data_IF_826804775979
#
_entry.id   IF_826804775979
#
_cell.length_a   1.000
_cell.length_b   1.000
_cell.length_c   1.000
_cell.angle_alpha   90.00
_cell.angle_beta   90.00
_cell.angle_gamma   90.00
#
_symmetry.space_group_name_H-M   'P 1'
#
loop_
_entity.id
_entity.type
_entity.pdbx_description
1 polymer ?
#
# COMPACT_ATOMS: atom_id res chain seq x y z
N UNK A 1 9.65 1.55 13.58
CA UNK A 1 9.14 2.54 12.39
C UNK A 1 9.12 4.19 13.08
N UNK A 2 9.49 5.31 12.53
CA UNK A 2 9.39 6.56 12.86
C UNK A 2 8.52 7.21 11.44
N UNK A 3 7.16 7.63 11.74
CA UNK A 3 6.07 8.19 11.25
C UNK A 3 6.50 9.29 10.64
N UNK A 4 5.97 9.61 9.07
CA UNK A 4 6.14 10.83 8.23
C UNK A 4 5.79 12.64 9.41
N UNK A 5 4.78 12.56 10.18
CA UNK A 5 4.27 13.29 10.76
C UNK A 5 5.41 13.74 11.78
N UNK A 6 6.34 12.72 12.45
CA UNK A 6 7.03 13.41 13.20
C UNK A 6 8.41 13.78 12.59
N UNK A 7 8.51 13.95 11.66
CA UNK A 7 9.39 14.57 11.35
C UNK A 7 9.96 15.59 11.21
N UNK A 8 11.04 16.25 11.75
CA UNK A 8 12.11 17.38 12.40
C UNK A 8 13.16 17.69 11.49
N UNK A 9 13.27 19.07 10.88
CA UNK A 9 15.03 19.77 10.21
C UNK A 9 16.19 18.68 11.65
N UNK A 10 16.79 18.28 10.31
CA UNK A 10 17.94 17.83 10.95
C UNK A 10 17.91 16.17 11.79
N UNK A 11 16.90 15.56 11.68
CA UNK A 11 16.31 14.06 11.80
C UNK A 11 17.53 13.53 11.15
N UNK A 12 17.86 12.06 11.24
CA UNK A 12 18.54 10.91 10.39
C UNK A 12 17.39 10.28 10.50
N UNK A 13 16.83 9.31 9.32
CA UNK A 13 15.70 8.64 8.74
C UNK A 13 16.35 7.12 8.56
N UNK A 14 16.39 5.93 9.41
CA UNK A 14 16.70 4.78 8.93
C UNK A 14 15.59 3.93 9.35
N UNK A 15 14.78 3.87 8.24
CA UNK A 15 13.20 3.22 8.19
C UNK A 15 12.75 2.82 6.88
N UNK A 16 11.95 1.93 7.22
CA UNK A 16 10.89 1.49 5.93
C UNK A 16 10.02 2.51 5.56
N UNK A 17 9.75 2.63 3.82
CA UNK A 17 8.19 3.47 3.82
C UNK A 17 8.00 2.79 2.16
N UNK A 18 6.99 2.97 1.72
CA UNK A 18 6.00 2.96 0.43
C UNK A 18 6.86 3.69 -0.22
N UNK A 19 7.77 3.42 -1.51
CA UNK A 19 7.73 4.35 -2.56
C UNK A 19 6.27 4.92 -3.31
N UNK A 20 5.70 5.98 -3.42
CA UNK A 20 4.57 5.95 -3.60
C UNK A 20 4.58 6.63 -5.63
N UNK A 21 5.70 6.94 -5.65
CA UNK A 21 5.86 7.63 -7.13
C UNK A 21 7.68 7.30 -7.11
N UNK A 22 8.40 7.53 -8.10
CA UNK A 22 9.50 7.29 -8.41
C UNK A 22 10.03 8.12 -9.92
N UNK A 23 10.38 9.28 -10.04
CA UNK A 23 10.77 9.68 -11.16
C UNK A 23 12.55 9.89 -11.64
N UNK A 24 12.99 10.09 -12.87
CA UNK A 24 14.13 10.69 -12.80
C UNK A 24 14.05 12.15 -13.63
N UNK A 25 14.67 13.03 -12.58
CA UNK A 25 14.66 14.33 -13.79
C UNK A 25 15.55 15.37 -13.18
N UNK A 26 16.35 16.47 -14.02
CA UNK A 26 17.32 16.81 -14.25
C UNK A 26 17.28 18.11 -13.00
N UNK A 27 18.45 18.83 -12.94
CA UNK A 27 19.13 20.06 -11.82
C UNK A 27 19.17 20.67 -13.18
N UNK A 28 19.13 22.05 -12.75
CA UNK A 28 19.21 22.87 -13.91
C UNK A 28 20.65 22.68 -14.22
N UNK A 29 21.84 22.42 -13.65
CA UNK A 29 22.85 21.91 -14.25
C UNK A 29 22.65 20.60 -14.88
N UNK A 30 21.72 20.63 -15.96
CA UNK A 30 21.80 18.70 -16.69
C UNK A 30 21.90 17.51 -15.34
N UNK A 31 22.46 17.75 -14.40
CA UNK A 31 22.90 16.22 -13.69
C UNK A 31 21.33 15.55 -13.16
N UNK A 32 21.46 14.93 -13.44
CA UNK A 32 19.83 13.56 -13.06
C UNK A 32 19.99 13.42 -11.65
N UNK A 33 19.06 13.57 -11.04
CA UNK A 33 18.81 13.28 -9.49
C UNK A 33 17.17 12.52 -9.68
N UNK A 34 17.09 11.25 -8.88
CA UNK A 34 15.81 10.64 -8.10
C UNK A 34 14.55 11.49 -7.61
N UNK A 35 14.03 11.45 -7.89
CA UNK A 35 12.32 12.04 -7.33
C UNK A 35 11.87 11.39 -6.96
N UNK A 36 11.31 11.26 -5.38
CA UNK A 36 10.62 9.97 -5.16
C UNK A 36 9.50 10.72 -4.21
N UNK A 37 8.52 10.92 -3.99
CA UNK A 37 7.12 10.77 -2.74
C UNK A 37 7.20 9.38 -2.19
N UNK A 38 7.75 9.38 -0.88
CA UNK A 38 7.45 8.31 -0.09
C UNK A 38 6.02 8.19 1.04
N UNK A 39 5.78 7.42 1.44
CA UNK A 39 4.14 7.55 1.91
C UNK A 39 4.37 6.42 3.19
N UNK A 40 3.41 6.85 4.49
CA UNK A 40 2.99 6.09 5.38
C UNK A 40 1.75 6.34 5.92
N UNK A 41 1.52 5.49 6.37
CA UNK A 41 0.05 5.71 7.35
C UNK A 41 -0.26 7.14 8.01
N UNK A 42 0.48 8.10 8.30
CA UNK A 42 0.41 9.40 8.66
C UNK A 42 0.56 10.50 7.51
N UNK A 43 1.29 10.19 6.15
CA UNK A 43 1.03 11.28 5.38
C UNK A 43 1.95 10.53 4.26
N UNK A 44 2.50 11.84 3.26
CA UNK A 44 3.59 11.59 2.26
C UNK A 44 4.86 12.52 2.61
N UNK A 45 6.29 12.18 1.99
CA UNK A 45 7.28 13.22 2.21
C UNK A 45 8.28 13.32 0.80
N UNK A 46 8.34 14.35 0.15
CA UNK A 46 9.20 14.28 -0.65
C UNK A 46 10.59 14.01 -0.75
N UNK A 47 11.69 12.64 -1.26
CA UNK A 47 12.53 12.64 -0.85
C UNK A 47 13.14 12.29 -2.22
N UNK A 48 14.77 13.24 -2.43
CA UNK A 48 15.75 12.95 -3.20
C UNK A 48 17.01 12.25 -3.14
N UNK A 49 17.26 11.59 -4.25
CA UNK A 49 18.40 11.14 -4.43
C UNK A 49 19.37 12.52 -5.91
N UNK A 50 20.27 12.77 -4.97
CA UNK A 50 20.95 13.42 -5.61
C UNK A 50 22.21 12.93 -6.41
N UNK A 51 22.61 11.49 -6.02
CA UNK A 51 23.64 10.49 -6.97
C UNK A 51 23.21 8.95 -6.80
N UNK A 52 22.78 9.28 -7.84
CA UNK A 52 22.08 7.59 -8.46
C UNK A 52 23.09 6.25 -8.47
N UNK A 53 24.48 6.90 -8.60
CA UNK A 53 25.20 5.97 -9.25
C UNK A 53 26.04 5.86 -7.38
N UNK A 54 25.55 6.11 -6.81
CA UNK A 54 26.27 5.92 -5.38
C UNK A 54 26.20 4.48 -4.92
N UNK A 55 27.09 3.62 -4.30
CA UNK A 55 26.93 2.61 -3.81
C UNK A 55 25.87 2.16 -2.75
N UNK A 56 24.98 3.09 -1.99
CA UNK A 56 24.04 2.78 -1.30
C UNK A 56 22.46 3.11 -2.41
N UNK A 57 22.55 3.21 -3.50
CA UNK A 57 21.04 3.54 -4.30
C UNK A 57 20.94 1.94 -5.21
N UNK A 58 20.35 1.29 -4.22
CA UNK A 58 20.13 -0.11 -4.72
C UNK A 58 18.58 0.22 -6.30
N UNK A 59 18.41 -0.76 -6.81
CA UNK A 59 17.40 -0.93 -7.58
C UNK A 59 16.09 -1.33 -7.03
N UNK A 60 14.84 -0.12 -7.09
CA UNK A 60 14.06 -0.53 -6.61
C UNK A 60 12.28 0.16 -7.97
N UNK A 61 11.00 -0.14 -7.54
CA UNK A 61 10.44 0.65 -8.27
C UNK A 61 9.50 1.26 -8.02
N UNK A 62 8.27 2.14 -8.33
CA UNK A 62 7.31 2.80 -7.53
C UNK A 62 6.13 1.43 -7.28
N UNK A 63 5.96 1.65 -5.62
CA UNK A 63 5.00 0.05 -5.14
C UNK A 63 5.66 -0.16 -5.11
N UNK A 64 6.86 -0.10 -4.50
CA UNK A 64 7.94 -1.08 -3.61
C UNK A 64 7.80 -0.48 -2.30
N UNK A 65 8.06 -1.24 -1.70
CA UNK A 65 8.62 -0.84 0.03
C UNK A 65 10.12 -1.11 0.06
N UNK A 66 9.85 0.75 0.89
CA UNK A 66 11.68 1.24 0.19
C UNK A 66 12.34 1.00 1.74
N UNK A 67 13.37 0.29 2.18
CA UNK A 67 14.24 0.56 3.52
C UNK A 67 15.20 1.88 2.88
N UNK A 68 14.77 3.39 3.59
CA UNK A 68 15.60 4.07 3.61
C UNK A 68 16.78 4.55 4.38
N UNK A 69 17.71 5.05 4.33
CA UNK A 69 18.99 6.30 5.09
C UNK A 69 18.83 7.48 4.37
N UNK A 70 18.50 8.58 5.02
CA UNK A 70 18.25 9.56 4.65
C UNK A 70 18.22 10.70 5.82
N UNK A 71 18.62 11.83 5.90
CA UNK A 71 18.59 13.07 6.72
C UNK A 71 17.29 14.20 6.07
N UNK A 72 16.38 14.23 7.08
CA UNK A 72 15.20 15.19 6.99
C UNK A 72 15.75 16.46 6.39
N UNK A 73 15.67 17.49 5.82
CA UNK A 73 16.28 19.21 5.51
C UNK A 73 14.49 19.66 5.46
N UNK A 74 14.45 21.16 5.25
CA UNK A 74 13.55 21.38 4.74
C UNK A 74 13.57 22.14 3.40
N UNK A 75 12.69 22.26 2.26
CA UNK A 75 12.70 22.65 1.38
C UNK A 75 11.51 23.57 1.12
N UNK A 76 11.50 24.96 1.09
CA UNK A 76 10.26 25.80 1.00
C UNK A 76 9.05 25.74 1.81
N UNK A 77 9.21 25.24 3.20
CA UNK A 77 8.47 25.13 4.08
C UNK A 77 7.72 23.98 4.52
N UNK A 78 8.86 22.73 3.40
CA UNK A 78 8.41 21.36 3.74
C UNK A 78 9.25 20.79 4.11
N UNK A 79 9.55 19.39 5.02
CA UNK A 79 9.83 18.13 4.87
C UNK A 79 10.49 17.64 4.13
N UNK A 80 11.59 17.52 3.83
CA UNK A 80 12.39 16.48 2.22
C UNK A 80 13.04 15.79 3.10
N UNK A 81 13.53 14.96 2.53
CA UNK A 81 14.38 13.89 2.81
C UNK A 81 15.58 13.74 1.40
N UNK A 82 16.82 14.15 2.14
CA UNK A 82 17.77 13.79 1.53
C UNK A 82 18.65 12.25 1.38
N UNK A 83 18.59 10.89 0.43
CA UNK A 83 18.40 10.03 1.02
C UNK A 83 19.85 9.91 0.35
N UNK A 84 20.53 9.08 1.15
CA UNK A 84 21.78 8.60 1.30
C UNK A 84 22.09 6.77 0.64
N UNK A 85 21.10 6.51 1.53
CA UNK A 85 20.88 4.84 0.86
C UNK A 85 19.54 4.57 1.06
N UNK A 86 19.24 3.94 -0.66
CA UNK A 86 17.61 2.74 -0.37
C UNK A 86 18.02 2.10 -1.41
N UNK A 87 17.21 0.65 -0.95
CA UNK A 87 17.13 -0.33 -1.17
C UNK A 87 15.65 -1.27 -1.06
N UNK A 88 14.73 -1.84 -2.42
CA UNK A 88 13.81 -2.49 -1.75
C UNK A 88 14.02 -3.29 -0.33
N UNK A 89 13.04 -2.95 0.59
CA UNK A 89 12.71 -3.72 1.55
C UNK A 89 12.31 -5.33 1.75
N UNK A 90 12.71 -6.55 2.17
CA UNK A 90 12.74 -7.68 2.26
C UNK A 90 11.11 -8.08 2.96
N UNK A 91 11.01 -9.15 2.65
CA UNK A 91 9.71 -9.31 3.11
C UNK A 91 9.38 -9.86 4.68
N UNK A 92 8.96 -9.03 5.59
CA UNK A 92 9.00 -9.29 7.07
C UNK A 92 9.77 -8.25 7.62
N UNK A 93 10.39 -7.21 6.92
CA UNK A 93 10.69 -6.13 7.32
C UNK A 93 9.29 -4.83 7.27
N UNK A 94 8.28 -4.82 6.62
CA UNK A 94 7.40 -4.09 6.70
C UNK A 94 5.75 -4.87 7.58
N UNK A 95 4.85 -3.73 7.66
CA UNK A 95 3.42 -3.91 8.25
C UNK A 95 2.68 -3.41 6.78
N UNK A 96 2.20 -3.92 5.72
CA UNK A 96 1.16 -3.04 5.07
C UNK A 96 0.21 -1.90 5.65
N UNK A 97 -0.11 -2.39 6.96
CA UNK A 97 -1.51 -1.04 7.71
C UNK A 97 -0.25 -0.28 8.45
N UNK A 98 1.07 -0.11 8.13
CA UNK A 98 2.02 1.07 8.37
C UNK A 98 1.93 2.11 7.23
N UNK A 99 1.43 1.66 5.98
CA UNK A 99 1.49 2.61 4.84
C UNK A 99 0.34 2.76 4.23
N UNK A 100 -0.17 2.14 4.24
CA UNK A 100 -1.67 2.16 3.79
C UNK A 100 -2.83 2.57 4.80
N UNK A 101 -4.08 3.18 4.23
CA UNK A 101 -4.90 3.83 5.21
C UNK A 101 -5.58 2.48 5.27
N UNK A 102 -6.61 2.19 6.25
CA UNK A 102 -7.33 1.02 6.93
C UNK A 102 -8.73 1.61 6.51
N UNK A 103 -9.75 0.20 5.88
CA UNK A 103 -10.80 0.28 5.96
C UNK A 103 -11.42 0.85 7.55
N UNK A 104 -12.09 1.81 7.51
CA UNK A 104 -12.91 2.24 8.31
C UNK A 104 -14.05 0.87 8.75
N UNK A 105 -14.69 0.46 7.97
CA UNK A 105 -15.25 -1.16 7.97
C UNK A 105 -14.45 -2.12 9.15
N UNK A 106 -15.73 -3.17 9.81
CA UNK A 106 -15.41 -3.88 10.55
C UNK A 106 -14.92 -5.05 9.81
N UNK A 107 -13.70 -5.52 9.48
CA UNK A 107 -12.76 -6.45 8.67
C UNK A 107 -14.01 -8.22 9.50
N UNK A 108 -13.93 -8.20 10.17
CA UNK A 108 -14.60 -9.48 10.85
C UNK A 108 -16.48 -9.49 10.15
N UNK A 109 -16.53 -8.67 10.88
CA UNK A 109 -17.98 -8.56 10.29
C UNK A 109 -18.12 -8.52 8.62
N UNK A 110 -17.13 -7.59 7.35
CA UNK A 110 -17.70 -8.01 6.17
C UNK A 110 -16.57 -9.54 5.48
N UNK A 111 -16.44 -10.34 6.63
CA UNK A 111 -15.47 -11.40 5.83
C UNK A 111 -16.66 -12.67 6.40
N UNK A 112 -17.65 -12.12 7.83
CA UNK A 112 -18.83 -13.25 7.93
C UNK A 112 -20.06 -13.06 6.99
N UNK A 113 -19.90 -11.46 6.31
CA UNK A 113 -21.45 -11.30 5.36
C UNK A 113 -20.82 -11.94 4.20
N UNK A 114 -19.30 -11.73 3.66
CA UNK A 114 -19.08 -12.56 2.31
C UNK A 114 -19.77 -13.75 2.38
N UNK A 115 -18.80 -14.43 3.32
CA UNK A 115 -19.30 -16.39 3.79
C UNK A 115 -20.21 -16.48 3.32
N UNK A 116 -21.67 -15.13 4.02
CA UNK A 116 -22.91 -15.46 3.80
C UNK A 116 -23.44 -15.74 2.59
N UNK A 117 -23.27 -14.93 1.65
CA UNK A 117 -23.77 -14.88 0.59
C UNK A 117 -23.07 -15.80 -0.50
N UNK A 118 -21.19 -16.55 -0.20
CA UNK A 118 -21.18 -17.65 -0.77
C UNK A 118 -22.26 -19.02 -0.38
N UNK A 119 -22.62 -19.10 0.80
CA UNK A 119 -23.66 -19.79 1.42
C UNK A 119 -25.16 -20.05 0.62
N UNK A 120 -25.66 -18.94 -0.51
CA UNK A 120 -26.19 -18.63 -1.13
C UNK A 120 -26.44 -19.04 -2.96
N UNK A 121 -24.88 -18.99 -3.38
CA UNK A 121 -24.47 -19.64 -4.14
C UNK A 121 -25.74 -20.74 -4.52
N UNK A 122 -26.49 -20.94 -5.66
CA UNK A 122 -27.48 -22.32 -5.74
C UNK A 122 -26.32 -23.34 -6.27
N UNK A 123 -25.55 -22.78 -7.57
CA UNK A 123 -24.77 -24.20 -7.92
C UNK A 123 -23.58 -24.16 -7.20
N UNK A 124 -23.35 -25.91 -6.84
CA UNK A 124 -22.74 -26.53 -6.41
C UNK A 124 -21.24 -26.72 -6.44
N UNK A 125 -20.88 -26.60 -7.47
CA UNK A 125 -19.57 -26.72 -8.24
C UNK A 125 -18.58 -24.97 -7.32
N UNK A 126 -19.45 -23.95 -7.79
CA UNK A 126 -19.72 -22.68 -7.77
C UNK A 126 -19.71 -22.33 -6.21
N UNK A 127 -20.17 -23.02 -5.34
CA UNK A 127 -20.34 -23.09 -4.17
C UNK A 127 -19.40 -23.42 -3.26
N UNK A 128 -18.80 -24.95 -3.47
CA UNK A 128 -17.81 -26.01 -3.56
C UNK A 128 -16.23 -25.04 -3.73
N UNK A 129 -15.88 -24.58 -4.99
CA UNK A 129 -15.12 -23.76 -5.27
C UNK A 129 -14.67 -22.32 -4.34
N UNK A 130 -15.93 -22.01 -4.04
CA UNK A 130 -15.57 -20.60 -3.35
C UNK A 130 -15.55 -20.45 -1.97
N UNK A 131 -16.43 -21.61 -1.22
CA UNK A 131 -16.38 -22.03 0.19
C UNK A 131 -14.43 -22.49 0.03
N UNK A 132 -14.14 -23.20 -1.03
CA UNK A 132 -12.66 -23.77 -0.71
C UNK A 132 -11.80 -22.50 -0.60
N UNK A 133 -11.62 -21.82 -0.90
CA UNK A 133 -10.92 -20.77 -0.84
C UNK A 133 -10.66 -19.85 0.58
N UNK A 134 -12.28 -19.13 0.87
CA UNK A 134 -12.97 -18.51 1.47
C UNK A 134 -12.92 -19.32 3.04
N UNK A 135 -12.87 -19.97 2.91
CA UNK A 135 -13.12 -20.90 4.41
C UNK A 135 -11.27 -21.17 4.93
N UNK A 136 -10.73 -21.02 3.92
CA UNK A 136 -9.21 -21.26 4.45
C UNK A 136 -8.83 -20.00 4.97
N UNK A 137 -8.21 -20.16 5.86
CA UNK A 137 -7.47 -19.42 6.98
C UNK A 137 -6.45 -18.09 6.46
N UNK A 138 -5.75 -18.57 5.99
CA UNK A 138 -4.44 -18.14 5.17
C UNK A 138 -5.16 -17.24 4.35
N UNK A 139 -5.92 -18.33 2.88
CA UNK A 139 -6.44 -17.16 2.50
C UNK A 139 -7.30 -15.87 2.39
N UNK A 140 -7.87 -16.24 3.66
CA UNK A 140 -9.21 -15.45 4.38
C UNK A 140 -8.41 -13.95 5.16
N UNK A 141 -7.07 -14.59 5.59
CA UNK A 141 -6.72 -13.32 5.90
C UNK A 141 -5.69 -12.59 4.93
N UNK A 142 -5.06 -13.11 3.75
CA UNK A 142 -4.29 -12.12 2.86
C UNK A 142 -5.45 -11.50 2.35
N UNK A 143 -6.70 -12.29 1.76
CA UNK A 143 -7.84 -11.47 1.23
C UNK A 143 -7.94 -10.59 2.08
N UNK A 144 -8.47 -10.12 3.24
CA UNK A 144 -8.99 -9.14 4.02
C UNK A 144 -8.14 -7.88 3.96
N UNK A 145 -6.90 -8.21 4.20
CA UNK A 145 -5.82 -7.32 3.86
C UNK A 145 -5.03 -6.50 3.29
N UNK A 146 -5.57 -7.56 1.95
CA UNK A 146 -5.38 -6.72 0.57
C UNK A 146 -6.09 -5.48 0.30
N UNK A 147 -4.93 -4.47 -0.70
CA UNK A 147 -5.74 -3.40 -1.48
C UNK A 147 -6.36 -3.70 -2.55
N UNK A 148 -7.68 -3.07 -2.85
CA UNK A 148 -8.24 -3.74 -4.40
C UNK A 148 -7.79 -2.82 -5.60
N UNK A 149 -6.49 -2.30 -5.47
CA UNK A 149 -5.79 -1.29 -6.44
C UNK A 149 -4.64 -0.60 -5.88
N UNK A 150 -3.71 -0.16 -6.82
CA UNK A 150 -2.65 0.30 -6.01
C UNK A 150 -2.82 1.56 -5.80
N UNK A 151 -3.91 2.68 -6.08
CA UNK A 151 -3.30 3.86 -6.03
C UNK A 151 -4.95 4.43 -5.95
N UNK A 152 -5.57 4.36 -6.73
CA UNK A 152 -7.37 4.63 -6.90
C UNK A 152 -8.12 3.62 -6.61
N UNK A 153 -9.51 3.96 -6.02
CA UNK A 153 -10.54 2.72 -5.76
C UNK A 153 -9.98 1.91 -4.83
N UNK A 154 -10.31 1.83 -3.81
CA UNK A 154 -10.16 1.02 -2.57
C UNK A 154 -8.80 0.20 -2.34
N UNK A 155 -7.73 1.45 -2.23
CA UNK A 155 -6.14 1.30 -2.54
C UNK A 155 -5.98 1.29 -1.20
N UNK A 156 -6.39 0.56 0.22
CA UNK A 156 -6.30 0.69 1.39
C UNK A 156 -6.49 -0.56 1.76
N UNK A 157 -5.79 -0.77 2.79
CA UNK A 157 -5.97 -2.46 3.79
C UNK A 157 -7.45 -2.70 4.00
N UNK A 158 -7.79 -4.09 3.60
CA UNK A 158 -9.45 -4.11 3.20
C UNK A 158 -9.97 -3.93 2.51
N UNK A 159 -9.44 -3.39 1.33
CA UNK A 159 -10.35 -2.45 0.33
C UNK A 159 -10.27 -3.71 -0.56
N UNK A 160 -9.92 -4.74 -0.68
CA UNK A 160 -9.64 -5.72 -1.48
C UNK A 160 -11.45 -6.62 -1.01
N UNK A 161 -11.57 -7.02 0.11
CA UNK A 161 -12.23 -7.32 0.65
C UNK A 161 -13.92 -6.23 0.46
N UNK A 162 -13.76 -5.07 1.12
CA UNK A 162 -15.05 -3.59 0.87
C UNK A 162 -15.47 -4.31 -0.15
N UNK A 163 -14.56 -4.24 -2.13
CA UNK A 163 -14.63 -3.70 -2.94
C UNK A 163 -15.54 -5.10 -3.66
N UNK A 164 -14.57 -6.20 -2.96
CA UNK A 164 -15.73 -7.51 -3.82
C UNK A 164 -16.67 -7.77 -2.95
N UNK A 165 -17.39 -7.64 -1.38
CA UNK A 165 -18.69 -6.98 -0.54
C UNK A 165 -19.31 -6.75 -1.48
N UNK A 166 -19.13 -5.15 -1.60
CA UNK A 166 -19.98 -4.28 -2.78
C UNK A 166 -20.45 -4.40 -3.94
N UNK A 167 -19.50 -5.10 -4.78
CA UNK A 167 -20.20 -6.07 -6.12
C UNK A 167 -20.63 -6.79 -5.60
N UNK A 168 -20.56 -7.74 -4.49
CA UNK A 168 -22.05 -9.32 -4.86
C UNK A 168 -22.80 -8.64 -3.88
N UNK A 169 -22.92 -7.54 -2.99
CA UNK A 169 -24.69 -6.84 -2.83
C UNK A 169 -24.87 -6.91 -4.17
N UNK A 170 -24.48 -5.92 -4.59
CA UNK A 170 -24.80 -5.42 -6.36
C UNK A 170 -25.52 -6.51 -7.02
N UNK A 171 -24.34 -7.92 -7.22
CA UNK A 171 -25.30 -9.23 -8.28
C UNK A 171 -26.40 -9.53 -7.60
N UNK A 172 -26.14 -9.46 -6.28
CA UNK A 172 -27.38 -10.25 -5.20
C UNK A 172 -28.76 -9.38 -5.62
N UNK A 173 -28.63 -8.29 -5.35
CA UNK A 173 -29.72 -7.35 -5.80
C UNK A 173 -30.51 -7.59 -7.31
N UNK A 174 -29.43 -7.32 -8.30
CA UNK A 174 -29.87 -7.83 -9.81
C UNK A 174 -30.54 -8.64 -10.03
N UNK A 175 -29.80 -9.67 -9.43
CA UNK A 175 -30.45 -11.08 -9.45
C UNK A 175 -31.74 -11.46 -8.93
N UNK A 176 -32.30 -10.60 -7.72
CA UNK A 176 -33.88 -10.62 -7.06
C UNK A 176 -34.48 -9.66 -7.89
N UNK A 177 -33.92 -8.41 -8.85
CA UNK A 177 -34.84 -7.98 -9.49
C UNK A 177 -35.07 -8.03 -10.99
N UNK A 178 -34.15 -9.00 -11.28
CA UNK A 178 -34.36 -9.16 -13.04
C UNK A 178 -33.94 -10.46 -13.12
N UNK A 179 -34.58 -11.64 -12.68
CA UNK A 179 -34.42 -12.82 -12.81
C UNK A 179 -34.20 -13.53 -13.41
#
# INVERSE_FOLDING_TARGET
MRFIETFREGNHISDVYLCKTKQIALTKNGKEYGSLVLQDKTGTVDAKIWELSSPGINEFSALDYVYVDADVTLFQGQNQLNVKRIRKADEGEYHPADYLPVTTKDIPAMQHELIQYITTIKNEYLRKLASGYFNDPEFMKAFSFHSAAKSVHHGFVGGLLEHTLSVVKMCDYFSKQYP
#
